data_IF_939055663484
#
_entry.id   IF_939055663484
#
_cell.length_a   1.000
_cell.length_b   1.000
_cell.length_c   1.000
_cell.angle_alpha   90.00
_cell.angle_beta   90.00
_cell.angle_gamma   90.00
#
_symmetry.space_group_name_H-M   'P 1'
#
loop_
_entity.id
_entity.type
_entity.pdbx_description
1 polymer ?
#
# COMPACT_ATOMS: atom_id res chain seq x y z
N UNK A 1 -15.92 -19.11 2.59
CA UNK A 1 -14.58 -20.15 2.47
C UNK A 1 -13.56 -19.39 2.78
N UNK A 2 -12.14 -20.02 3.38
CA UNK A 2 -10.85 -19.23 3.54
C UNK A 2 -10.12 -20.21 2.20
N UNK A 3 -9.72 -19.74 1.56
CA UNK A 3 -9.22 -20.36 0.19
C UNK A 3 -7.41 -19.97 0.42
N UNK A 4 -6.91 -21.06 1.32
CA UNK A 4 -5.49 -20.18 1.76
C UNK A 4 -4.83 -21.75 1.56
N UNK A 5 -3.92 -21.51 0.51
CA UNK A 5 -2.78 -22.64 0.17
C UNK A 5 -1.54 -22.66 1.18
N UNK A 6 -0.90 -23.60 1.30
CA UNK A 6 0.29 -23.27 2.17
C UNK A 6 1.48 -23.10 1.37
N UNK A 7 2.00 -22.74 2.04
CA UNK A 7 3.43 -21.81 1.51
C UNK A 7 4.87 -21.84 2.21
N UNK A 8 5.51 -22.95 1.96
CA UNK A 8 6.89 -22.69 2.60
C UNK A 8 7.73 -21.35 2.24
N UNK A 9 8.03 -20.86 3.24
CA UNK A 9 9.52 -19.82 2.89
C UNK A 9 10.84 -19.89 3.54
N UNK A 10 11.55 -19.62 3.34
CA UNK A 10 13.07 -19.40 3.81
C UNK A 10 13.50 -18.08 4.38
N UNK A 11 13.65 -18.02 5.79
CA UNK A 11 13.95 -16.62 6.38
C UNK A 11 15.11 -16.87 7.19
N UNK A 12 15.77 -15.30 7.52
CA UNK A 12 16.60 -15.25 8.40
C UNK A 12 16.09 -15.57 9.85
N UNK A 13 17.45 -16.78 10.96
CA UNK A 13 16.60 -16.89 11.79
C UNK A 13 16.06 -15.75 12.44
N UNK A 14 17.06 -14.67 12.71
CA UNK A 14 16.76 -13.46 13.80
C UNK A 14 15.14 -13.17 13.33
N UNK A 15 14.76 -12.89 11.96
CA UNK A 15 13.59 -12.14 11.41
C UNK A 15 12.12 -13.20 12.09
N UNK A 16 12.38 -14.77 12.20
CA UNK A 16 11.51 -15.68 12.47
C UNK A 16 11.35 -15.19 13.99
N UNK A 17 12.43 -15.04 14.85
CA UNK A 17 12.44 -14.72 16.15
C UNK A 17 11.44 -13.90 16.45
N UNK A 18 11.95 -12.06 15.34
CA UNK A 18 10.87 -10.95 15.82
C UNK A 18 9.83 -11.35 15.66
N UNK A 19 9.51 -11.89 14.24
CA UNK A 19 8.39 -12.35 13.98
C UNK A 19 6.71 -13.27 15.29
N UNK A 20 7.64 -13.82 15.81
CA UNK A 20 7.45 -14.73 16.77
C UNK A 20 6.93 -14.15 18.02
N UNK A 21 7.71 -12.70 18.45
CA UNK A 21 7.49 -12.07 19.34
C UNK A 21 6.65 -11.01 19.28
N UNK A 22 6.16 -10.57 18.10
CA UNK A 22 5.23 -9.33 17.75
C UNK A 22 4.32 -10.45 17.79
N UNK A 23 4.00 -11.32 16.72
CA UNK A 23 2.67 -12.24 16.76
C UNK A 23 2.41 -12.32 18.11
N UNK A 24 2.87 -12.88 19.09
CA UNK A 24 2.47 -12.68 20.32
C UNK A 24 2.18 -11.95 21.21
N UNK A 25 2.73 -10.65 20.96
CA UNK A 25 2.35 -9.41 21.82
C UNK A 25 1.26 -8.83 21.08
N UNK A 26 0.77 -8.85 20.08
CA UNK A 26 -0.60 -8.47 19.11
C UNK A 26 -1.58 -9.78 19.05
N UNK A 27 -1.52 -11.05 20.01
CA UNK A 27 -2.21 -12.42 19.78
C UNK A 27 -2.65 -12.72 18.39
N UNK A 28 -1.41 -12.20 17.70
CA UNK A 28 -1.69 -13.16 16.09
C UNK A 28 -1.15 -14.38 16.17
N UNK A 29 -1.54 -15.10 15.02
CA UNK A 29 -0.16 -15.94 14.52
C UNK A 29 0.84 -15.55 13.48
N UNK A 30 1.76 -16.30 13.41
CA UNK A 30 2.80 -15.87 12.37
C UNK A 30 2.14 -16.06 11.12
N UNK A 31 1.07 -16.72 10.47
CA UNK A 31 0.64 -16.65 9.50
C UNK A 31 -0.12 -15.54 9.09
N UNK A 32 -0.88 -14.99 10.53
CA UNK A 32 -1.88 -13.07 10.34
C UNK A 32 -0.74 -12.10 9.99
N UNK A 33 0.44 -12.23 10.85
CA UNK A 33 1.11 -11.28 11.02
C UNK A 33 2.03 -11.17 9.59
N UNK A 34 2.49 -12.08 8.61
CA UNK A 34 2.93 -11.83 7.31
C UNK A 34 1.68 -11.83 6.34
N UNK A 35 0.16 -12.34 6.58
CA UNK A 35 -0.40 -11.77 5.29
C UNK A 35 -1.03 -10.54 6.08
N UNK A 36 -1.01 -9.99 7.03
CA UNK A 36 -1.06 -8.26 6.94
C UNK A 36 0.32 -7.62 6.31
N UNK A 37 1.22 -8.23 6.87
CA UNK A 37 2.84 -7.49 6.79
C UNK A 37 2.69 -7.54 4.57
N UNK A 38 2.65 -8.60 4.37
CA UNK A 38 1.75 -8.66 2.72
C UNK A 38 1.44 -7.48 2.33
N UNK A 39 -0.38 -7.91 2.86
CA UNK A 39 -1.38 -6.81 2.36
C UNK A 39 -0.93 -5.20 2.46
N UNK A 40 -0.12 -5.17 3.64
CA UNK A 40 0.23 -3.54 3.52
C UNK A 40 1.76 -3.42 2.53
N UNK A 41 2.22 -4.20 2.32
CA UNK A 41 3.23 -4.08 1.42
C UNK A 41 2.57 -3.84 -0.03
N UNK A 42 1.84 -4.71 -0.35
CA UNK A 42 1.16 -4.43 -1.45
C UNK A 42 0.18 -2.88 -1.66
N UNK A 43 0.04 -2.90 -0.43
CA UNK A 43 -0.74 -1.57 -0.84
C UNK A 43 0.07 -0.59 -1.09
N UNK A 44 1.33 -0.45 -0.15
CA UNK A 44 2.47 0.60 -0.12
C UNK A 44 2.37 0.82 -1.52
N UNK A 45 2.94 -0.40 -2.69
CA UNK A 45 3.58 -0.38 -3.54
C UNK A 45 2.40 0.30 -4.96
N UNK A 46 1.33 -0.11 -4.14
CA UNK A 46 -0.01 0.42 -5.37
C UNK A 46 -0.09 2.04 -5.33
N UNK A 47 0.16 2.60 -3.92
CA UNK A 47 0.36 4.02 -3.81
C UNK A 47 1.55 4.81 -4.17
N UNK A 48 2.77 3.99 -4.41
CA UNK A 48 3.49 4.63 -4.86
C UNK A 48 3.87 4.39 -6.29
N UNK A 49 3.15 3.62 -7.13
CA UNK A 49 2.98 3.85 -8.47
C UNK A 49 1.61 4.80 -9.04
N UNK A 50 0.81 5.04 -8.27
CA UNK A 50 -0.21 6.02 -8.26
C UNK A 50 0.27 7.49 -7.91
N UNK A 51 1.71 7.84 -6.97
CA UNK A 51 1.89 8.95 -6.58
C UNK A 51 2.93 8.99 -7.92
N UNK A 52 3.76 8.47 -8.43
CA UNK A 52 4.29 8.56 -9.54
C UNK A 52 3.59 8.93 -10.94
N UNK A 53 2.71 8.66 -11.36
CA UNK A 53 1.89 8.21 -12.23
C UNK A 53 1.20 10.07 -12.17
N UNK A 54 0.73 10.60 -10.93
CA UNK A 54 0.30 11.32 -10.48
C UNK A 54 1.29 12.92 -10.62
N UNK A 55 2.62 12.59 -10.24
CA UNK A 55 3.30 13.70 -10.49
C UNK A 55 4.10 13.58 -11.62
N UNK A 56 4.14 12.44 -12.49
CA UNK A 56 4.66 13.05 -14.24
C UNK A 56 2.92 13.85 -14.99
N UNK A 57 1.83 13.11 -14.16
CA UNK A 57 0.49 14.03 -14.99
C UNK A 57 0.73 15.50 -14.73
N UNK A 58 0.88 15.63 -13.75
CA UNK A 58 1.00 16.80 -13.25
C UNK A 58 2.19 18.14 -13.42
N UNK A 59 3.35 17.89 -13.92
CA UNK A 59 4.22 18.02 -14.56
C UNK A 59 3.98 18.14 -15.99
N UNK A 60 3.38 17.20 -16.85
CA UNK A 60 2.47 17.32 -17.61
C UNK A 60 2.07 18.70 -17.88
N UNK A 61 0.79 18.76 -17.00
CA UNK A 61 -0.57 19.53 -16.98
C UNK A 61 -0.39 20.99 -16.59
N UNK A 62 1.27 21.36 -15.89
CA UNK A 62 1.45 22.36 -15.03
C UNK A 62 1.16 22.63 -14.11
N UNK A 63 0.82 21.50 -13.06
CA UNK A 63 0.00 22.05 -12.23
C UNK A 63 1.24 22.05 -10.90
N UNK A 64 0.98 22.94 -10.38
CA UNK A 64 1.80 23.59 -9.26
C UNK A 64 1.48 23.42 -7.94
N UNK A 65 -0.18 23.88 -7.32
CA UNK A 65 -0.80 23.96 -6.35
C UNK A 65 -1.79 23.55 -6.02
N UNK A 66 -2.54 23.49 -4.96
CA UNK A 66 -3.96 23.01 -4.77
C UNK A 66 -4.94 23.92 -5.49
N UNK A 67 -5.01 25.15 -6.29
CA UNK A 67 -5.60 26.12 -6.38
C UNK A 67 -5.99 25.85 -7.82
N UNK A 68 -4.80 24.93 -8.59
CA UNK A 68 -5.07 24.38 -9.82
C UNK A 68 -5.67 23.37 -10.25
N UNK A 69 -5.56 22.43 -9.12
CA UNK A 69 -6.35 21.16 -9.39
C UNK A 69 -7.73 21.69 -8.73
N UNK A 70 -8.30 22.33 -7.89
CA UNK A 70 -9.52 22.78 -7.73
C UNK A 70 -10.19 23.54 -8.82
N UNK A 71 -9.68 24.04 -9.70
CA UNK A 71 -9.83 24.76 -11.15
C UNK A 71 -10.30 23.77 -11.83
N UNK A 72 -9.50 22.46 -12.19
CA UNK A 72 -9.47 21.27 -12.81
C UNK A 72 -10.77 20.77 -12.72
N UNK A 73 -10.99 20.43 -10.98
CA UNK A 73 -12.16 19.71 -10.82
C UNK A 73 -13.83 20.32 -10.59
N UNK A 74 -13.37 21.56 -10.91
CA UNK A 74 -14.63 22.67 -11.16
C UNK A 74 -14.95 22.46 -12.32
N UNK A 75 -14.11 22.42 -13.33
CA UNK A 75 -14.36 22.47 -14.71
C UNK A 75 -14.67 20.83 -15.36
N UNK A 76 -14.25 20.18 -14.68
CA UNK A 76 -14.80 19.12 -14.48
C UNK A 76 -16.27 18.45 -14.55
N UNK A 77 -16.24 19.01 -12.83
CA UNK A 77 -17.62 18.97 -12.30
C UNK A 77 -18.82 19.85 -13.22
N UNK A 78 -18.46 21.19 -13.66
CA UNK A 78 -19.62 21.76 -14.63
C UNK A 78 -19.84 21.31 -15.84
N UNK A 79 -18.69 20.91 -16.21
CA UNK A 79 -18.55 20.25 -17.82
C UNK A 79 -19.93 18.88 -17.85
N UNK A 80 -20.39 18.03 -16.82
CA UNK A 80 -21.00 17.45 -16.79
C UNK A 80 -22.39 17.18 -16.13
#
# INVERSE_FOLDING_TARGET
MRTSVIQTLSLPPEMIEQATKIAKEEGMTKSELFREAFRQFMRRRRWEHIREYGAQKAAHLGIKDEQDIEKLVDEYRSGK
#
